data_IF_398902212827
#
_entry.id   IF_398902212827
#
_cell.length_a   1.000
_cell.length_b   1.000
_cell.length_c   1.000
_cell.angle_alpha   90.00
_cell.angle_beta   90.00
_cell.angle_gamma   90.00
#
_symmetry.space_group_name_H-M   'P 1'
#
loop_
_entity.id
_entity.type
_entity.pdbx_description
1 polymer ?
#
# COMPACT_ATOMS: atom_id res chain seq x y z
N UNK A 1 -6.11 -57.89 -38.04
CA UNK A 1 -5.38 -56.84 -37.81
C UNK A 1 -6.26 -55.63 -36.73
N UNK A 2 -5.72 -55.34 -35.76
CA UNK A 2 -6.09 -54.53 -34.98
C UNK A 2 -5.63 -53.20 -34.71
N UNK A 3 -6.12 -52.18 -34.74
CA UNK A 3 -5.26 -50.55 -35.34
C UNK A 3 -4.91 -50.14 -33.45
N UNK A 4 -3.97 -49.69 -33.63
CA UNK A 4 -3.35 -48.79 -32.31
C UNK A 4 -4.50 -47.96 -31.73
N UNK A 5 -4.51 -47.64 -30.21
CA UNK A 5 -4.39 -46.95 -29.26
C UNK A 5 -2.98 -45.92 -28.64
N UNK A 6 -3.19 -44.85 -29.11
CA UNK A 6 -2.52 -44.05 -28.03
C UNK A 6 -2.44 -42.84 -28.27
N UNK A 7 -2.95 -41.62 -26.99
CA UNK A 7 -2.04 -40.87 -26.52
C UNK A 7 -3.48 -39.70 -26.36
N UNK A 8 -2.97 -39.20 -25.29
CA UNK A 8 -4.27 -37.76 -24.61
C UNK A 8 -3.44 -36.88 -24.60
N UNK A 9 -4.07 -35.40 -25.59
CA UNK A 9 -3.74 -34.39 -25.29
C UNK A 9 -4.50 -33.19 -24.36
N UNK A 10 -4.47 -33.10 -23.23
CA UNK A 10 -4.90 -31.93 -22.84
C UNK A 10 -3.75 -30.75 -22.60
N UNK A 11 -4.57 -29.61 -22.76
CA UNK A 11 -3.99 -28.36 -23.27
C UNK A 11 -4.83 -27.46 -22.91
N UNK A 12 -5.11 -27.28 -22.11
CA UNK A 12 -5.73 -25.78 -21.29
C UNK A 12 -4.92 -24.82 -21.47
N UNK A 13 -5.31 -23.70 -22.39
CA UNK A 13 -4.85 -22.54 -22.61
C UNK A 13 -5.14 -21.43 -21.18
N UNK A 14 -4.73 -21.66 -20.17
CA UNK A 14 -4.57 -20.49 -18.99
C UNK A 14 -3.32 -19.56 -18.82
N UNK A 15 -3.85 -18.45 -19.57
CA UNK A 15 -2.58 -17.18 -19.30
C UNK A 15 -2.80 -16.99 -18.01
N UNK A 16 -2.37 -17.46 -17.32
CA UNK A 16 -2.31 -16.56 -15.67
C UNK A 16 -1.22 -15.58 -15.77
N UNK A 17 -1.78 -14.53 -15.75
CA UNK A 17 -0.95 -13.48 -15.43
C UNK A 17 -1.17 -13.40 -13.87
N UNK A 18 0.19 -14.37 -13.57
CA UNK A 18 0.90 -14.28 -12.34
C UNK A 18 0.89 -12.95 -11.76
N UNK A 19 0.69 -12.29 -10.92
CA UNK A 19 1.46 -10.98 -10.25
C UNK A 19 1.76 -11.34 -9.33
N UNK A 20 2.91 -12.10 -9.14
CA UNK A 20 3.84 -12.34 -7.93
C UNK A 20 3.73 -10.90 -7.04
N UNK A 21 3.50 -10.97 -5.76
CA UNK A 21 3.29 -9.90 -4.77
C UNK A 21 4.82 -9.50 -4.69
N UNK A 22 4.60 -7.90 -5.71
CA UNK A 22 6.22 -7.22 -4.90
C UNK A 22 5.61 -7.44 -3.38
N UNK A 23 6.80 -7.48 -2.83
CA UNK A 23 7.05 -7.07 -1.06
C UNK A 23 6.79 -5.74 -1.35
N UNK A 24 5.93 -5.08 -0.61
CA UNK A 24 6.18 -3.85 -0.68
C UNK A 24 6.59 -3.33 0.78
N UNK A 25 7.93 -2.43 0.44
CA UNK A 25 8.91 -2.06 1.51
C UNK A 25 8.01 -1.82 2.89
N UNK A 26 8.10 -2.13 3.50
CA UNK A 26 7.94 -1.37 5.10
C UNK A 26 9.52 -0.24 5.74
N UNK A 27 9.09 0.85 5.89
CA UNK A 27 10.26 1.83 6.27
C UNK A 27 9.49 2.43 7.81
N UNK A 28 10.51 2.43 8.41
CA UNK A 28 10.24 3.21 9.76
C UNK A 28 10.73 4.59 9.89
N UNK A 29 10.68 5.60 9.73
CA UNK A 29 11.29 7.11 9.76
C UNK A 29 10.71 7.56 11.64
N UNK A 30 10.18 7.44 11.98
CA UNK A 30 9.83 7.71 12.96
C UNK A 30 8.70 6.25 14.01
N UNK A 31 10.08 5.51 15.35
CA UNK A 31 8.87 4.53 15.66
C UNK A 31 7.97 5.08 16.46
N UNK A 32 6.94 4.14 16.18
CA UNK A 32 5.96 4.38 17.14
C UNK A 32 5.02 5.67 16.10
N UNK A 33 5.53 6.09 15.52
CA UNK A 33 4.45 6.82 13.96
C UNK A 33 2.79 6.68 14.54
N UNK A 34 2.28 7.21 14.60
CA UNK A 34 0.77 7.38 14.37
C UNK A 34 -0.22 7.20 13.53
N UNK A 35 1.16 7.71 12.08
CA UNK A 35 0.44 7.33 10.42
C UNK A 35 1.37 6.35 9.89
N UNK A 36 0.60 5.83 8.97
CA UNK A 36 1.24 4.55 7.76
C UNK A 36 1.19 5.58 6.50
N UNK A 37 2.04 5.93 5.26
CA UNK A 37 1.82 6.35 4.54
C UNK A 37 2.03 5.32 3.40
N UNK A 38 0.50 4.97 2.54
CA UNK A 38 0.73 4.09 1.61
C UNK A 38 0.78 4.97 0.19
N UNK A 39 2.21 4.26 -0.17
CA UNK A 39 3.36 5.34 -1.40
C UNK A 39 2.87 4.66 -2.87
N UNK A 40 2.30 5.48 -3.65
CA UNK A 40 1.91 4.58 -5.10
C UNK A 40 1.21 3.00 -5.21
N UNK A 41 1.40 2.91 -6.23
CA UNK A 41 0.38 2.00 -7.01
C UNK A 41 1.07 0.09 -5.78
N UNK A 42 2.11 -0.11 -5.96
CA UNK A 42 2.93 -0.82 -4.83
C UNK A 42 2.93 -0.40 -3.45
N UNK A 43 1.91 0.22 -2.80
CA UNK A 43 1.51 1.01 -1.63
C UNK A 43 2.76 0.66 -0.67
N UNK A 44 3.52 1.41 -0.78
CA UNK A 44 5.10 1.09 0.36
C UNK A 44 4.81 1.59 1.25
N UNK A 45 4.83 1.32 2.22
CA UNK A 45 4.28 1.81 3.76
C UNK A 45 5.35 2.62 4.38
N UNK A 46 5.60 3.66 4.69
CA UNK A 46 6.47 4.28 5.36
C UNK A 46 5.39 4.73 6.71
N UNK A 47 6.10 4.35 7.92
CA UNK A 47 5.80 4.81 9.24
C UNK A 47 6.19 6.20 9.80
N UNK A 48 5.78 6.77 9.88
CA UNK A 48 5.73 8.40 10.39
C UNK A 48 4.95 9.14 11.39
N UNK A 49 5.19 10.44 12.14
CA UNK A 49 4.28 10.91 12.76
C UNK A 49 3.52 12.17 12.27
N UNK A 50 2.27 11.89 12.90
CA UNK A 50 1.53 13.10 12.22
C UNK A 50 1.82 14.60 12.67
N UNK A 51 2.35 14.75 13.46
CA UNK A 51 3.12 15.81 14.50
C UNK A 51 4.53 16.50 13.50
N UNK A 52 5.10 15.54 12.79
CA UNK A 52 6.10 15.90 12.35
C UNK A 52 5.76 16.37 10.57
N UNK A 53 4.81 15.26 10.27
CA UNK A 53 3.69 15.84 9.04
C UNK A 53 3.29 17.06 8.87
N UNK A 54 2.46 17.38 10.17
CA UNK A 54 1.84 18.74 10.38
C UNK A 54 3.04 19.98 10.30
N UNK A 55 4.15 19.54 10.75
CA UNK A 55 5.23 20.79 10.64
C UNK A 55 5.58 20.73 9.43
N UNK A 56 6.21 20.25 8.84
CA UNK A 56 6.40 19.87 7.26
C UNK A 56 6.04 20.27 5.98
N UNK A 57 4.42 19.81 6.30
CA UNK A 57 3.67 19.91 4.86
C UNK A 57 2.72 20.49 5.73
N UNK A 58 1.85 22.01 5.36
CA UNK A 58 0.55 22.60 5.07
C UNK A 58 -0.24 21.73 4.32
N UNK A 59 -0.15 21.40 3.77
CA UNK A 59 -0.83 19.76 3.04
C UNK A 59 -1.85 18.83 3.72
N UNK A 60 -0.51 18.34 4.56
CA UNK A 60 -1.08 17.37 5.01
C UNK A 60 -1.65 17.84 6.82
N UNK A 61 -1.23 18.77 7.37
CA UNK A 61 -1.74 20.00 8.60
C UNK A 61 -3.16 20.28 8.45
N UNK A 62 -3.43 20.41 7.00
CA UNK A 62 -4.94 21.02 6.52
C UNK A 62 -5.26 19.68 6.56
N UNK A 63 -5.43 18.66 5.91
CA UNK A 63 -5.99 17.46 5.79
C UNK A 63 -6.27 16.79 7.25
N UNK A 64 -5.00 16.78 8.24
CA UNK A 64 -5.38 15.85 9.60
C UNK A 64 -5.82 16.31 10.51
N UNK A 65 -6.19 18.16 10.50
CA UNK A 65 -6.47 18.91 11.05
C UNK A 65 -8.15 19.54 10.75
N UNK A 66 -8.62 19.15 9.92
CA UNK A 66 -9.94 19.57 9.16
C UNK A 66 -10.94 17.67 9.21
N UNK A 67 -11.98 18.21 9.25
CA UNK A 67 -12.89 17.25 9.18
C UNK A 67 -13.08 16.53 8.11
N UNK A 68 -12.06 16.17 7.06
CA UNK A 68 -11.37 14.74 6.29
C UNK A 68 -11.17 13.64 7.10
N UNK A 69 -11.65 12.94 6.13
CA UNK A 69 -11.51 11.37 6.64
C UNK A 69 -10.32 11.07 7.24
N UNK A 70 -9.51 11.09 6.98
CA UNK A 70 -7.56 11.01 7.34
C UNK A 70 -7.25 11.77 8.71
N UNK A 71 -8.32 12.76 8.82
CA UNK A 71 -8.01 13.54 10.34
C UNK A 71 -8.93 13.15 11.43
N UNK A 72 -10.48 12.78 10.82
CA UNK A 72 -11.37 11.64 11.67
C UNK A 72 -10.72 10.32 11.88
N UNK A 73 -10.15 10.29 11.11
CA UNK A 73 -9.24 8.16 11.64
C UNK A 73 -8.58 8.35 12.39
N UNK A 74 -7.75 9.65 12.62
CA UNK A 74 -6.69 10.04 13.41
C UNK A 74 -7.23 10.21 14.71
N UNK A 75 -8.17 11.37 14.66
CA UNK A 75 -9.02 10.73 15.99
C UNK A 75 -9.27 9.66 16.76
N UNK A 76 -9.93 9.40 15.83
CA UNK A 76 -10.68 7.74 16.35
C UNK A 76 -9.34 6.58 16.81
N UNK A 77 -8.11 7.00 16.22
CA UNK A 77 -7.59 6.14 16.63
C UNK A 77 -6.97 5.54 17.64
N UNK A 78 -6.73 4.68 18.43
CA UNK A 78 -7.04 4.83 19.81
C UNK A 78 -5.03 4.46 20.01
N UNK A 79 -4.84 2.98 19.16
CA UNK A 79 -3.57 2.58 19.24
C UNK A 79 -2.87 2.41 18.29
N UNK A 80 -3.41 1.87 17.27
CA UNK A 80 -3.37 1.33 15.85
C UNK A 80 -2.52 2.97 15.16
N UNK A 81 -2.00 2.65 13.98
CA UNK A 81 -1.62 3.93 12.88
C UNK A 81 -2.49 3.85 12.11
N UNK A 82 -2.34 5.09 11.50
CA UNK A 82 -3.83 5.26 10.33
C UNK A 82 -3.27 4.84 8.98
N UNK A 83 -3.72 4.34 8.21
CA UNK A 83 -3.17 4.37 7.10
C UNK A 83 -3.45 5.55 6.04
N UNK A 84 -2.25 6.28 5.34
CA UNK A 84 -3.26 7.12 4.32
C UNK A 84 -2.22 6.68 2.91
N UNK A 85 -3.39 6.46 1.89
CA UNK A 85 -2.71 6.38 0.64
C UNK A 85 -2.91 7.58 0.21
N UNK A 86 -1.91 7.82 -0.62
CA UNK A 86 -0.76 8.23 -1.67
C UNK A 86 -0.52 7.70 -3.14
N UNK A 87 -1.28 7.12 -4.04
CA UNK A 87 -1.28 6.74 -4.74
C UNK A 87 -0.81 7.77 -5.88
N UNK A 88 -0.64 8.67 -6.45
CA UNK A 88 0.41 9.34 -7.03
C UNK A 88 2.04 9.68 -7.02
N UNK A 89 1.97 9.38 -5.37
CA UNK A 89 3.58 9.76 -5.30
C UNK A 89 4.19 8.62 -5.21
N UNK A 90 5.54 9.15 -5.61
CA UNK A 90 6.56 8.18 -6.09
C UNK A 90 7.45 7.59 -4.55
N UNK A 91 7.95 6.40 -4.39
CA UNK A 91 8.18 5.70 -3.11
C UNK A 91 9.61 6.63 -2.78
N UNK A 92 9.93 7.07 -4.31
CA UNK A 92 11.72 7.79 -4.28
C UNK A 92 11.56 9.27 -4.32
N UNK A 93 10.71 9.73 -4.37
CA UNK A 93 10.80 11.32 -4.58
C UNK A 93 11.31 11.80 -3.28
N UNK A 94 12.65 12.85 -3.68
CA UNK A 94 13.47 13.40 -2.45
C UNK A 94 12.96 14.77 -2.79
#
# INVERSE_FOLDING_TARGET
MGSKGARKHAAQKQDHESSEPTEAGFRQLIPDGDIILLIGPKQEKIQISSHLLCITSPVFKAMLKSDFKEGKALCDANKDPVEIELPEDSPDAV
#
